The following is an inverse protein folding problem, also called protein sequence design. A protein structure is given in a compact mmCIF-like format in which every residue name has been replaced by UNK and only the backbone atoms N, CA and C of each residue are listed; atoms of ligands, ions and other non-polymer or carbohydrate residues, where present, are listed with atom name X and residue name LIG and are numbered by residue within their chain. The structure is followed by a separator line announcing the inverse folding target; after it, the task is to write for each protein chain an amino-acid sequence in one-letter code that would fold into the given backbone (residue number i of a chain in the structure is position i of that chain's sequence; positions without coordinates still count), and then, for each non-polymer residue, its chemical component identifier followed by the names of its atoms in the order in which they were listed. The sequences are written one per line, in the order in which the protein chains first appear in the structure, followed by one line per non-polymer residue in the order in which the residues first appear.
data_IF_447819199135
#
_entry.id   IF_447819199135
#
_cell.length_a   1.000
_cell.length_b   1.000
_cell.length_c   1.000
_cell.angle_alpha   90.00
_cell.angle_beta   90.00
_cell.angle_gamma   90.00
#
_symmetry.space_group_name_H-M   'P 1'
#
loop_
_entity.id
_entity.type
_entity.pdbx_description
1 polymer ?
#
# COMPACT_ATOMS: atom_id res chain seq x y z
N UNK A 1 -9.41 24.84 3.82
CA UNK A 1 -9.89 24.31 3.65
C UNK A 1 -9.37 23.88 3.36
N UNK A 2 -9.07 23.70 3.32
CA UNK A 2 -9.26 23.07 3.21
C UNK A 2 -9.02 22.96 3.06
N UNK A 3 -9.15 22.31 2.93
CA UNK A 3 -9.42 22.11 2.24
C UNK A 3 -8.18 21.34 2.22
N UNK A 4 -8.43 21.14 2.02
CA UNK A 4 -7.71 20.78 2.02
C UNK A 4 -7.44 20.04 2.11
N UNK A 5 -7.39 19.38 2.26
CA UNK A 5 -6.97 18.43 2.15
C UNK A 5 -7.13 18.46 2.09
N UNK A 6 -7.74 17.60 2.13
CA UNK A 6 -8.60 17.27 1.41
C UNK A 6 -8.64 17.67 0.47
N UNK A 7 -8.67 18.42 0.30
CA UNK A 7 -9.33 18.34 -0.41
C UNK A 7 -9.57 17.53 -2.16
N UNK A 8 -9.86 16.51 -2.09
CA UNK A 8 -9.91 15.63 -3.44
C UNK A 8 -11.43 15.54 -3.30
N UNK A 9 -12.48 15.80 -2.19
CA UNK A 9 -13.56 16.02 -2.57
C UNK A 9 -14.29 17.17 -3.40
N UNK A 10 -12.79 18.43 -3.36
CA UNK A 10 -13.36 19.51 -4.13
C UNK A 10 -14.06 18.88 -5.45
N UNK A 11 -13.74 17.85 -6.23
CA UNK A 11 -13.98 17.17 -7.56
C UNK A 11 -14.82 16.83 -7.68
N UNK A 12 -15.36 16.72 -6.00
CA UNK A 12 -16.90 16.05 -6.18
C UNK A 12 -16.42 14.28 -6.30
N UNK A 13 -15.49 14.23 -6.43
CA UNK A 13 -15.57 12.83 -5.81
C UNK A 13 -14.72 12.25 -4.52
N UNK A 14 -15.02 11.37 -3.58
CA UNK A 14 -14.92 11.09 -2.20
C UNK A 14 -13.79 9.53 -2.49
N UNK A 15 -13.11 9.64 -2.21
CA UNK A 15 -12.09 8.41 -2.13
C UNK A 15 -12.37 8.03 -0.60
N UNK A 16 -13.17 6.87 -0.85
CA UNK A 16 -13.57 6.22 1.00
C UNK A 16 -11.64 5.51 0.81
N UNK A 17 -11.27 5.67 2.61
CA UNK A 17 -10.24 4.63 2.77
C UNK A 17 -10.57 3.68 2.98
N UNK A 18 -10.78 2.33 2.70
CA UNK A 18 -10.66 1.18 4.00
C UNK A 18 -9.73 1.36 5.14
N UNK A 19 -8.52 1.20 4.46
CA UNK A 19 -7.63 0.45 5.76
C UNK A 19 -5.96 1.50 4.43
N UNK A 20 -5.06 1.57 5.49
CA UNK A 20 -3.84 2.21 5.41
C UNK A 20 -2.57 1.10 5.93
N UNK A 21 -1.88 0.93 5.39
CA UNK A 21 -0.65 -0.04 5.85
C UNK A 21 0.65 1.13 5.41
N UNK A 22 1.66 1.35 6.58
CA UNK A 22 2.38 2.12 6.66
C UNK A 22 3.47 0.93 6.51
N UNK A 23 4.45 1.66 5.52
CA UNK A 23 5.27 1.00 4.83
C UNK A 23 7.13 1.67 4.75
N UNK A 24 8.07 1.19 4.86
CA UNK A 24 9.51 1.73 4.57
C UNK A 24 9.72 1.72 3.21
N UNK A 25 10.32 2.63 3.13
CA UNK A 25 10.92 3.13 1.21
C UNK A 25 12.36 3.53 2.13
N UNK A 26 13.57 3.10 1.41
CA UNK A 26 14.98 2.91 1.23
C UNK A 26 15.27 3.62 0.31
N UNK A 27 15.58 5.41 0.58
CA UNK A 27 15.92 5.57 -1.02
C UNK A 27 17.94 5.48 -0.81
N UNK A 28 19.01 5.47 -1.31
CA UNK A 28 20.07 5.59 -1.62
C UNK A 28 20.61 6.67 -2.58
N UNK A 29 21.72 7.77 -2.00
CA UNK A 29 22.09 8.47 -3.03
C UNK A 29 23.94 8.80 -2.72
N UNK A 30 24.40 8.98 -3.78
CA UNK A 30 25.97 9.20 -3.65
C UNK A 30 26.38 10.32 -3.75
N UNK A 31 27.23 11.27 -2.84
CA UNK A 31 27.33 12.14 -2.59
C UNK A 31 29.19 12.44 -2.37
N UNK A 32 29.66 13.15 -3.06
CA UNK A 32 31.35 12.45 -2.86
C UNK A 32 32.19 11.09 -2.25
N UNK A 33 31.96 10.38 -3.24
CA UNK A 33 32.03 9.30 -2.59
C UNK A 33 31.52 8.20 -1.36
N UNK A 34 30.70 9.17 -1.07
CA UNK A 34 29.83 8.75 0.35
C UNK A 34 28.08 8.11 -0.16
N UNK A 35 28.03 7.10 0.71
CA UNK A 35 26.43 6.66 0.11
C UNK A 35 25.63 7.24 1.44
N UNK A 36 24.60 7.62 1.08
CA UNK A 36 23.86 8.11 1.83
C UNK A 36 22.37 7.26 2.15
N UNK A 37 21.55 6.63 2.83
CA UNK A 37 20.65 5.93 3.08
C UNK A 37 19.98 6.87 3.89
N UNK A 38 18.49 6.65 2.93
CA UNK A 38 17.54 7.58 3.75
C UNK A 38 15.98 7.12 4.18
N UNK A 39 15.34 6.74 5.00
CA UNK A 39 14.32 6.00 5.00
C UNK A 39 13.25 7.04 5.20
N UNK A 40 12.41 6.81 4.18
CA UNK A 40 10.89 7.31 4.75
C UNK A 40 9.54 6.56 4.30
N UNK A 41 8.62 6.89 5.46
CA UNK A 41 7.65 5.93 5.48
C UNK A 41 6.27 6.33 4.42
N UNK A 42 5.74 5.68 3.88
CA UNK A 42 5.14 5.81 2.88
C UNK A 42 3.64 4.72 3.42
N UNK A 43 2.86 4.85 2.47
CA UNK A 43 1.11 4.09 3.22
C UNK A 43 0.74 3.74 1.72
N UNK A 44 0.78 2.22 1.82
CA UNK A 44 -0.64 1.52 1.08
C UNK A 44 -1.98 2.43 1.11
N UNK A 45 -2.56 2.37 0.85
CA UNK A 45 -4.01 2.67 0.89
C UNK A 45 -4.72 2.01 0.07
N UNK A 46 -5.43 1.05 0.80
CA UNK A 46 -6.80 0.56 0.48
C UNK A 46 -7.98 1.13 0.47
N UNK A 47 -8.36 1.24 -1.15
CA UNK A 47 -9.87 1.93 -1.49
C UNK A 47 -10.97 0.80 -1.21
N UNK A 48 -11.99 1.18 -2.12
CA UNK A 48 -13.02 0.07 -2.65
C UNK A 48 -12.78 -0.20 -3.34
N UNK A 49 -12.06 -0.08 -4.76
CA UNK A 49 -11.25 -0.83 -5.80
C UNK A 49 -10.39 -1.09 -6.26
N UNK A 50 -9.51 -0.39 -5.08
CA UNK A 50 -8.05 -0.83 -5.38
C UNK A 50 -7.07 -0.25 -4.17
N UNK A 51 -6.16 -0.09 -4.71
CA UNK A 51 -4.54 -0.18 -3.45
C UNK A 51 -3.74 0.74 -4.47
N UNK A 52 -3.41 1.75 -3.85
CA UNK A 52 -2.33 2.79 -4.04
C UNK A 52 -1.07 2.78 -3.20
N UNK A 53 0.30 2.69 -3.77
CA UNK A 53 1.49 3.01 -3.21
C UNK A 53 1.92 4.12 -3.36
N UNK A 54 3.14 4.46 -3.24
CA UNK A 54 3.58 5.98 -3.59
C UNK A 54 4.14 6.24 -5.34
N UNK A 55 4.03 5.21 -5.69
CA UNK A 55 4.51 5.64 -7.07
C UNK A 55 3.61 4.21 -8.03
N UNK A 56 2.26 3.21 -7.79
CA UNK A 56 1.49 2.54 -8.20
C UNK A 56 0.49 2.84 -7.61
N UNK A 57 -0.38 1.96 -8.57
CA UNK A 57 -1.91 1.90 -8.13
C UNK A 57 -2.71 0.43 -9.19
N UNK A 58 -3.07 -0.50 -8.43
CA UNK A 58 -3.64 -1.57 -8.73
C UNK A 58 -4.92 -1.58 -8.32
N UNK A 59 -5.94 -2.04 -9.17
CA UNK A 59 -7.45 -2.52 -9.36
C UNK A 59 -7.65 -3.42 -8.66
N UNK A 60 -8.56 -3.57 -7.65
CA UNK A 60 -8.31 -4.91 -7.36
C UNK A 60 -8.56 -5.81 -7.94
N UNK A 61 -8.85 -5.99 -8.90
CA UNK A 61 -9.05 -7.17 -9.90
C UNK A 61 -7.66 -7.45 -10.48
N UNK A 62 -6.51 -6.24 -10.84
CA UNK A 62 -5.51 -6.78 -10.83
C UNK A 62 -4.51 -7.61 -9.79
N UNK A 63 -5.22 -7.22 -8.79
CA UNK A 63 -4.02 -8.16 -7.62
C UNK A 63 -4.95 -9.39 -7.25
N UNK A 64 -4.29 -10.53 -7.47
CA UNK A 64 -4.13 -12.03 -7.32
C UNK A 64 -4.23 -12.72 -5.60
N UNK A 65 -3.52 -11.77 -5.01
CA UNK A 65 -3.55 -12.32 -3.21
C UNK A 65 -2.47 -11.21 -2.77
N UNK A 66 -2.54 -11.60 -1.61
CA UNK A 66 -1.38 -10.91 -0.74
C UNK A 66 -1.50 -11.86 0.29
N UNK A 67 0.01 -11.40 0.58
CA UNK A 67 0.59 -12.39 1.83
C UNK A 67 1.70 -11.11 2.57
N UNK A 68 2.13 -11.95 3.87
CA UNK A 68 2.92 -11.43 4.43
C UNK A 68 3.74 -12.36 5.62
N UNK A 69 5.23 -12.21 5.78
CA UNK A 69 6.08 -12.62 5.70
C UNK A 69 6.78 -12.15 7.12
N UNK A 70 6.76 -12.42 8.34
CA UNK A 70 7.09 -11.83 9.31
C UNK A 70 8.92 -12.45 9.41
N UNK A 71 9.95 -11.30 9.80
CA UNK A 71 11.02 -11.49 9.63
C UNK A 71 11.62 -11.23 11.56
N UNK A 72 12.73 -11.92 11.64
CA UNK A 72 13.22 -11.91 13.00
C UNK A 72 13.75 -10.74 13.59
N UNK A 73 13.72 -9.98 12.42
CA UNK A 73 14.19 -8.36 12.81
C UNK A 73 13.05 -7.39 13.19
N UNK A 74 12.07 -7.43 13.27
CA UNK A 74 11.13 -6.72 13.97
C UNK A 74 10.14 -6.10 12.48
N UNK A 75 10.72 -6.05 11.59
CA UNK A 75 10.14 -5.84 10.47
C UNK A 75 9.91 -7.01 9.61
N UNK A 76 8.73 -7.07 8.42
CA UNK A 76 7.97 -8.32 7.82
C UNK A 76 8.11 -7.66 6.33
N UNK A 77 7.95 -8.08 5.94
CA UNK A 77 7.65 -8.06 4.42
C UNK A 77 6.17 -8.39 3.78
N UNK A 78 5.49 -7.51 3.38
CA UNK A 78 4.05 -7.37 2.79
C UNK A 78 4.25 -7.80 0.96
N UNK A 79 3.56 -8.82 0.61
CA UNK A 79 3.51 -8.78 -0.64
C UNK A 79 1.91 -8.61 -1.90
N UNK A 80 2.28 -7.99 -2.88
CA UNK A 80 1.04 -8.11 -3.40
C UNK A 80 1.54 -8.49 -5.00
N UNK A 81 0.54 -10.03 -5.18
CA UNK A 81 0.63 -10.86 -6.24
C UNK A 81 -0.34 -10.33 -7.39
N UNK A 82 0.03 -9.57 -8.32
CA UNK A 82 -0.46 -9.10 -9.49
C UNK A 82 -0.43 -9.89 -10.77
N UNK A 83 -1.16 -9.35 -11.47
CA UNK A 83 -0.77 -9.66 -13.07
C UNK A 83 0.23 -9.08 -13.93
N UNK A 84 0.77 -7.91 -12.75
CA UNK A 84 2.21 -7.04 -13.36
C UNK A 84 3.09 -7.69 -12.49
N UNK A 85 3.33 -8.29 -11.73
CA UNK A 85 4.19 -9.55 -10.63
C UNK A 85 3.97 -9.11 -9.42
N UNK A 86 5.77 -9.39 -8.80
CA UNK A 86 5.00 -9.47 -7.49
C UNK A 86 6.00 -7.70 -7.09
N UNK A 87 5.00 -7.54 -5.97
CA UNK A 87 5.52 -6.24 -5.42
C UNK A 87 5.88 -6.23 -3.98
N UNK A 88 6.53 -5.93 -3.42
CA UNK A 88 7.08 -6.44 -1.99
C UNK A 88 6.87 -4.77 -0.92
N UNK A 89 6.70 -5.04 -0.28
CA UNK A 89 6.59 -3.71 0.87
C UNK A 89 6.93 -3.94 2.54
N UNK A 90 8.20 -3.41 2.80
CA UNK A 90 8.62 -3.55 3.71
C UNK A 90 8.08 -2.82 5.22
N UNK A 91 6.98 -3.56 6.19
CA UNK A 91 6.43 -3.13 6.99
C UNK A 91 6.74 -3.35 8.62
N UNK A 92 6.73 -2.83 9.47
CA UNK A 92 7.18 -2.68 10.66
C UNK A 92 6.15 -3.36 11.39
N UNK A 93 5.17 -3.59 11.37
CA UNK A 93 4.09 -3.82 11.99
C UNK A 93 3.20 -4.90 11.27
N UNK A 94 2.22 -5.83 12.08
CA UNK A 94 1.51 -7.03 11.17
C UNK A 94 0.60 -6.25 10.68
N UNK A 95 0.24 -6.61 9.36
CA UNK A 95 -1.05 -6.07 8.62
C UNK A 95 -2.32 -7.18 8.45
N UNK A 96 -2.49 -7.28 9.46
CA UNK A 96 -3.43 -8.26 9.92
C UNK A 96 -5.22 -7.22 9.29
N UNK A 97 -4.90 -6.13 10.14
CA UNK A 97 -6.00 -5.41 9.24
C UNK A 97 -6.50 -4.80 8.32
N UNK A 98 -5.51 -4.88 7.22
CA UNK A 98 -5.17 -4.43 6.56
C UNK A 98 -5.67 -5.68 5.33
N UNK A 99 -4.85 -6.71 5.51
CA UNK A 99 -5.46 -7.82 4.78
C UNK A 99 -6.65 -8.37 5.48
N UNK A 100 -7.23 -8.21 6.66
CA UNK A 100 -8.47 -8.79 6.56
C UNK A 100 -9.50 -7.62 5.69
N UNK A 101 -9.31 -6.25 5.45
CA UNK A 101 -10.23 -5.17 4.62
C UNK A 101 -10.12 -5.81 3.40
N UNK A 102 -9.08 -5.90 3.01
CA UNK A 102 -8.42 -6.31 1.61
C UNK A 102 -9.44 -7.66 0.89
N UNK A 103 -9.78 -8.62 2.01
CA UNK A 103 -10.25 -9.81 1.88
C UNK A 103 -11.64 -9.68 1.65
N UNK A 104 -12.01 -8.40 2.30
CA UNK A 104 -13.73 -8.17 2.46
C UNK A 104 -14.21 -7.88 1.09
N UNK A 105 -12.81 -6.27 0.57
CA UNK A 105 -13.40 -5.62 -0.64
C UNK A 105 -13.25 -6.67 -1.75
N UNK A 106 -12.14 -7.67 -1.90
CA UNK A 106 -12.23 -8.67 -2.80
C UNK A 106 -13.02 -9.35 -3.22
N UNK A 107 -13.70 -9.87 -1.93
CA UNK A 107 -14.96 -10.98 -2.00
C UNK A 107 -16.29 -10.12 -2.64
N UNK A 108 -16.48 -8.49 -2.13
CA UNK A 108 -17.04 -7.76 -2.67
C UNK A 108 -17.38 -7.63 -4.72
N UNK A 109 -15.84 -7.51 -5.04
CA UNK A 109 -15.89 -7.36 -6.00
C UNK A 109 -15.65 -8.61 -6.67
N UNK A 110 -15.60 -9.75 -6.57
CA UNK A 110 -15.61 -11.09 -7.40
C UNK A 110 -17.03 -11.42 -6.84
N UNK A 111 -17.56 -10.58 -6.16
CA UNK A 111 -19.30 -11.15 -5.63
C UNK A 111 -20.39 -10.93 -6.95
N UNK A 112 -19.59 -9.17 -7.35
CA UNK A 112 -20.52 -9.09 -8.43
C UNK A 112 -20.30 -8.96 -10.30
N UNK A 113 -19.01 -9.98 -10.06
CA UNK A 113 -18.68 -10.85 -11.09
C UNK A 113 -19.30 -11.79 -11.95
#
# INVERSE_FOLDING_TARGET
MCFNRFRKEILGFIVKIIAALPYMVVSRSIDWNKQHFMEREEKLILAEDKITSHINEFSLEEIWDISFKASSSGYGFFYLHTNQGLFSYRVKAEPSEFMNKYQEMKKRVEKYD
#
